data_IF_720910772654
#
_entry.id   IF_720910772654
#
_cell.length_a   1.000
_cell.length_b   1.000
_cell.length_c   1.000
_cell.angle_alpha   90.00
_cell.angle_beta   90.00
_cell.angle_gamma   90.00
#
_symmetry.space_group_name_H-M   'P 1'
#
loop_
_entity.id
_entity.type
_entity.pdbx_description
1 polymer ?
#
# COMPACT_ATOMS: atom_id res chain seq x y z
N UNK A 1 26.30 -0.06 -3.39
CA UNK A 1 25.12 -1.09 -2.58
C UNK A 1 25.66 -1.99 -2.22
N UNK A 2 26.62 -2.17 -1.12
CA UNK A 2 27.13 -3.17 -0.91
C UNK A 2 25.75 -3.99 0.11
N UNK A 3 24.82 -3.66 0.22
CA UNK A 3 23.66 -3.82 1.25
C UNK A 3 22.58 -4.79 0.35
N UNK A 4 22.55 -4.91 -0.45
CA UNK A 4 21.36 -5.44 -1.32
C UNK A 4 20.85 -6.59 -1.15
N UNK A 5 22.54 -7.56 -0.27
CA UNK A 5 21.64 -8.89 0.37
C UNK A 5 20.92 -8.88 1.24
N UNK A 6 20.84 -7.54 2.18
CA UNK A 6 20.14 -7.61 3.27
C UNK A 6 18.53 -7.27 3.01
N UNK A 7 18.60 -6.98 2.02
CA UNK A 7 16.48 -6.53 1.20
C UNK A 7 16.45 -7.69 0.63
N UNK A 8 17.01 -8.68 0.41
CA UNK A 8 16.77 -10.33 -0.33
C UNK A 8 16.79 -11.36 0.97
N UNK A 9 17.30 -11.29 2.14
CA UNK A 9 17.13 -11.92 3.38
C UNK A 9 15.87 -11.25 3.90
N UNK A 10 15.63 -9.82 3.98
CA UNK A 10 14.39 -9.43 4.44
C UNK A 10 12.99 -10.03 4.13
N UNK A 11 13.32 -10.18 2.35
CA UNK A 11 12.11 -10.62 1.63
C UNK A 11 11.92 -12.23 2.60
N UNK A 12 12.50 -12.85 2.67
CA UNK A 12 12.66 -14.22 3.04
C UNK A 12 12.01 -14.36 4.24
N UNK A 13 12.14 -13.81 5.13
CA UNK A 13 12.01 -13.18 6.83
C UNK A 13 10.51 -12.87 6.50
N UNK A 14 9.88 -11.60 5.88
CA UNK A 14 8.57 -11.27 5.30
C UNK A 14 7.93 -12.10 5.10
N UNK A 15 8.53 -13.36 4.39
CA UNK A 15 7.22 -14.22 3.77
C UNK A 15 7.20 -15.21 4.71
N UNK A 16 8.18 -15.87 5.90
CA UNK A 16 7.93 -16.75 7.20
C UNK A 16 7.12 -16.08 8.02
N UNK A 17 7.45 -14.70 8.47
CA UNK A 17 6.59 -13.77 9.39
C UNK A 17 6.04 -12.81 8.83
N UNK A 18 4.95 -12.65 8.46
CA UNK A 18 4.24 -11.39 7.86
C UNK A 18 4.03 -10.39 8.62
N UNK A 19 3.17 -11.17 9.77
CA UNK A 19 2.76 -9.92 10.83
C UNK A 19 4.00 -9.45 11.93
N UNK A 20 5.08 -9.77 11.83
CA UNK A 20 6.20 -9.45 12.69
C UNK A 20 6.74 -7.87 11.75
N UNK A 21 6.60 -8.44 10.04
CA UNK A 21 7.51 -7.30 9.50
C UNK A 21 5.96 -6.10 9.31
N UNK A 22 5.01 -6.50 8.97
CA UNK A 22 3.62 -5.31 9.13
C UNK A 22 3.68 -4.90 10.27
N UNK A 23 3.62 -5.36 11.23
CA UNK A 23 3.59 -4.27 13.05
C UNK A 23 5.55 -3.58 12.77
N UNK A 24 6.52 -3.89 11.87
CA UNK A 24 7.15 -2.93 11.95
C UNK A 24 7.37 -2.24 11.25
N UNK A 25 6.56 -2.28 9.90
CA UNK A 25 6.29 -1.26 8.74
C UNK A 25 5.49 -0.10 9.67
N UNK A 26 4.54 -0.46 10.03
CA UNK A 26 3.09 0.66 10.67
C UNK A 26 4.16 1.48 11.69
N UNK A 27 5.35 1.15 12.63
CA UNK A 27 5.64 2.19 13.22
C UNK A 27 6.28 3.23 12.84
N UNK A 28 7.18 2.66 11.40
CA UNK A 28 7.65 3.95 10.51
C UNK A 28 6.46 4.27 9.46
N UNK A 29 5.73 5.53 10.15
CA UNK A 29 4.88 6.18 9.74
C UNK A 29 4.90 6.59 7.76
N UNK A 30 6.37 6.58 7.59
CA UNK A 30 6.86 7.39 6.55
C UNK A 30 7.30 6.20 5.57
N UNK A 31 7.79 5.26 5.81
CA UNK A 31 8.25 3.87 5.03
C UNK A 31 6.51 3.55 5.11
N UNK A 32 5.86 3.57 5.81
CA UNK A 32 4.56 2.51 5.46
C UNK A 32 3.39 3.03 4.85
N UNK A 33 3.64 4.70 4.38
CA UNK A 33 3.06 5.68 3.34
C UNK A 33 3.59 5.18 1.85
N UNK A 34 4.95 5.24 2.19
CA UNK A 34 5.54 4.90 0.85
C UNK A 34 5.34 3.66 0.14
N UNK A 35 5.56 2.79 1.16
CA UNK A 35 4.70 1.11 0.96
C UNK A 35 3.25 1.38 0.55
N UNK A 36 2.23 1.78 1.17
CA UNK A 36 0.96 1.97 0.47
C UNK A 36 0.77 2.08 -0.92
N UNK A 37 1.95 3.68 -0.85
CA UNK A 37 1.99 4.59 -2.17
C UNK A 37 2.40 3.59 -3.35
N UNK A 38 3.30 3.39 -3.01
CA UNK A 38 3.98 2.05 -4.14
C UNK A 38 3.02 1.21 -4.48
N UNK A 39 2.30 -0.15 -3.72
CA UNK A 39 1.70 -1.02 -4.06
C UNK A 39 0.25 -0.04 -4.77
N UNK A 40 0.09 1.16 -4.60
CA UNK A 40 -1.32 1.65 -5.34
C UNK A 40 -1.12 2.01 -6.81
N UNK A 41 0.54 2.53 -7.06
CA UNK A 41 1.31 2.88 -8.36
C UNK A 41 1.11 1.97 -8.90
N UNK A 42 1.65 0.73 -8.64
CA UNK A 42 1.72 -0.94 -9.34
C UNK A 42 -0.02 -1.59 -9.13
N UNK A 43 -0.52 -1.04 -8.86
CA UNK A 43 -2.17 -1.13 -8.63
C UNK A 43 -2.81 -2.82 -8.22
N UNK A 44 -1.60 -3.10 -7.41
CA UNK A 44 -2.24 -3.91 -6.07
C UNK A 44 -3.16 -3.71 -4.98
N UNK A 45 -3.04 -2.58 -5.23
CA UNK A 45 -4.50 -1.72 -4.29
C UNK A 45 -5.32 -0.71 -4.31
N UNK A 46 -6.65 -0.93 -4.49
CA UNK A 46 -7.17 0.11 -4.86
C UNK A 46 -7.09 1.24 -4.24
N UNK A 47 -7.80 2.75 -4.84
CA UNK A 47 -7.60 4.29 -3.85
C UNK A 47 -7.71 4.10 -2.26
N UNK A 48 -9.60 3.45 -2.23
CA UNK A 48 -10.01 3.34 -1.28
C UNK A 48 -9.41 2.22 -0.49
N UNK A 49 -8.46 0.93 -0.35
CA UNK A 49 -7.91 0.39 0.44
C UNK A 49 -6.71 1.51 0.64
N UNK A 50 -6.30 1.80 0.07
CA UNK A 50 -5.17 3.10 0.24
C UNK A 50 -5.24 3.63 1.87
N UNK A 51 -6.36 4.29 1.36
CA UNK A 51 -7.22 5.46 2.66
C UNK A 51 -7.14 4.78 3.29
N UNK A 52 -8.43 3.70 3.23
CA UNK A 52 -8.10 2.78 4.37
C UNK A 52 -6.97 2.49 5.44
N UNK A 53 -6.25 1.83 4.96
CA UNK A 53 -4.64 1.41 5.66
C UNK A 53 -4.30 2.56 5.80
N UNK A 54 -3.99 3.99 5.39
CA UNK A 54 -3.46 5.01 5.89
C UNK A 54 -4.55 5.98 7.06
N UNK A 55 -6.03 5.38 7.00
CA UNK A 55 -6.10 6.25 8.33
C UNK A 55 -6.94 7.15 7.35
N UNK A 56 -7.08 7.52 6.35
CA UNK A 56 -7.68 8.82 5.69
C UNK A 56 -9.19 8.13 4.80
N UNK A 57 -9.75 9.44 5.12
CA UNK A 57 -11.01 9.24 3.54
C UNK A 57 -9.91 9.33 2.00
N UNK A 58 -10.64 8.49 1.56
CA UNK A 58 -10.56 9.13 0.00
C UNK A 58 -10.70 9.90 -0.14
N UNK A 59 -11.14 11.43 0.00
CA UNK A 59 -11.16 12.64 -0.97
C UNK A 59 -9.80 13.49 0.15
N UNK A 60 -9.33 13.47 1.24
CA UNK A 60 -7.93 13.86 2.35
C UNK A 60 -6.74 12.73 1.21
N UNK A 61 -7.09 11.76 0.85
CA UNK A 61 -6.14 10.83 -0.14
C UNK A 61 -5.72 11.43 -1.36
N UNK A 62 -6.82 11.95 -1.81
CA UNK A 62 -6.78 12.51 -3.09
C UNK A 62 -6.22 13.57 -3.39
N UNK A 63 -6.35 14.87 -2.31
CA UNK A 63 -6.29 15.89 -2.01
C UNK A 63 -4.70 15.83 -1.67
N UNK A 64 -4.01 15.12 -0.64
CA UNK A 64 -3.01 14.03 -0.90
C UNK A 64 -1.69 14.17 -1.62
N UNK A 65 -2.50 13.13 -2.48
CA UNK A 65 -1.75 12.80 -3.39
C UNK A 65 -2.03 13.95 -4.50
N UNK A 66 -2.83 14.93 -5.60
CA UNK A 66 -2.39 15.80 -5.73
C UNK A 66 -1.22 17.37 -5.48
N UNK A 67 -1.19 17.02 -4.12
CA UNK A 67 -0.10 18.15 -3.13
C UNK A 67 1.23 17.76 -3.78
N UNK A 68 1.29 15.80 -3.60
CA UNK A 68 2.40 15.54 -4.00
C UNK A 68 2.90 15.02 -5.43
N UNK A 69 1.87 15.29 -6.61
CA UNK A 69 2.25 14.92 -7.66
C UNK A 69 2.27 13.46 -8.09
N UNK A 70 1.13 12.53 -6.79
CA UNK A 70 0.90 11.22 -7.23
C UNK A 70 -0.15 11.33 -8.31
N UNK A 71 -0.20 10.69 -9.38
CA UNK A 71 -1.78 10.49 -10.43
C UNK A 71 -2.93 9.66 -9.65
N UNK A 72 -3.98 10.61 -9.98
CA UNK A 72 -5.19 9.71 -9.41
C UNK A 72 -5.69 9.24 -10.75
N UNK A 73 -5.49 7.59 -10.51
CA UNK A 73 -6.20 6.48 -11.11
C UNK A 73 -7.64 6.87 -11.56
N UNK A 74 -7.98 7.05 -12.89
CA UNK A 74 -9.76 6.56 -13.00
C UNK A 74 -9.82 4.65 -12.89
N UNK A 75 -11.25 4.67 -12.40
CA UNK A 75 -11.51 3.75 -11.75
C UNK A 75 -11.36 2.75 -12.89
N UNK A 76 -10.57 1.73 -12.78
CA UNK A 76 -10.86 0.40 -13.90
C UNK A 76 -12.24 -0.24 -13.68
N UNK A 77 -12.09 -1.62 -14.28
CA UNK A 77 -13.16 -2.60 -14.04
C UNK A 77 -12.54 -3.80 -13.05
N UNK A 78 -10.93 -3.80 -13.27
CA UNK A 78 -10.07 -4.88 -12.60
C UNK A 78 -10.09 -3.31 -10.89
N UNK A 79 -9.85 -2.50 -10.55
CA UNK A 79 -10.21 -2.18 -9.11
C UNK A 79 -11.64 -1.96 -8.68
N UNK A 80 -12.73 -2.59 -9.11
CA UNK A 80 -14.19 -2.67 -9.27
C UNK A 80 -13.89 -3.99 -8.38
N UNK A 81 -13.28 -4.49 -9.52
CA UNK A 81 -13.37 -6.55 -9.11
C UNK A 81 -12.57 -6.42 -7.66
N UNK A 82 -11.59 -5.90 -7.39
CA UNK A 82 -10.62 -6.01 -6.50
C UNK A 82 -11.17 -5.48 -4.91
N UNK A 83 -12.23 -4.33 -5.01
CA UNK A 83 -12.47 -4.21 -3.94
C UNK A 83 -13.99 -4.51 -3.90
N UNK A 84 -15.00 -5.21 -5.15
CA UNK A 84 -15.96 -6.41 -4.60
C UNK A 84 -15.45 -7.78 -4.08
N UNK A 85 -14.16 -8.09 -4.37
CA UNK A 85 -13.67 -9.51 -3.86
C UNK A 85 -13.22 -8.99 -2.40
N UNK A 86 -12.51 -7.83 -2.20
CA UNK A 86 -12.19 -6.95 -0.67
C UNK A 86 -13.35 -7.67 0.57
N UNK A 87 -14.76 -7.26 -0.12
CA UNK A 87 -15.92 -7.32 0.67
C UNK A 87 -16.49 -8.90 0.92
N UNK A 88 -16.07 -9.37 0.09
CA UNK A 88 -16.63 -11.07 -0.19
C UNK A 88 -15.58 -11.90 0.63
N UNK A 89 -14.33 -11.30 1.20
CA UNK A 89 -13.50 -12.25 2.17
C UNK A 89 -13.39 -11.70 3.46
N UNK A 90 -14.76 -11.28 4.17
CA UNK A 90 -15.13 -10.26 5.31
C UNK A 90 -16.15 -11.81 5.81
#
# INVERSE_FOLDING_TARGET
>A
MEELWLISEFEKIAALNPDKVIRLLKKDKELFWEVVVSAYLDRKISLGKAAELLGMTREELIEEFHKRGIPIRKLSKEDVIAEVEALNCL
#
